data_IF_770245303870
#
_entry.id   IF_770245303870
#
_cell.length_a   1.000
_cell.length_b   1.000
_cell.length_c   1.000
_cell.angle_alpha   90.00
_cell.angle_beta   90.00
_cell.angle_gamma   90.00
#
_symmetry.space_group_name_H-M   'P 1'
#
loop_
_entity.id
_entity.type
_entity.pdbx_description
1 polymer ?
#
# COMPACT_ATOMS: atom_id res chain seq x y z
N UNK A 1 10.37 -39.59 33.45
CA UNK A 1 12.08 -39.77 33.31
C UNK A 1 11.95 -39.03 31.80
N UNK A 2 11.41 -37.85 31.33
CA UNK A 2 11.83 -37.55 29.92
C UNK A 2 13.20 -36.03 30.19
N UNK A 3 13.91 -36.28 29.84
CA UNK A 3 14.73 -35.37 30.13
C UNK A 3 14.41 -34.29 28.97
N UNK A 4 14.14 -33.04 29.07
CA UNK A 4 14.26 -31.71 28.63
C UNK A 4 15.65 -31.66 28.08
N UNK A 5 15.68 -31.83 26.87
CA UNK A 5 17.12 -30.68 26.03
C UNK A 5 16.87 -29.19 25.73
N UNK A 6 17.07 -28.70 27.09
CA UNK A 6 16.92 -27.43 26.87
C UNK A 6 18.54 -26.97 25.78
N UNK A 7 17.47 -26.45 24.70
CA UNK A 7 18.83 -25.76 23.60
C UNK A 7 19.79 -24.87 24.20
N UNK A 8 21.08 -25.04 24.53
CA UNK A 8 22.19 -24.25 24.85
C UNK A 8 22.33 -23.08 23.80
N UNK A 9 21.57 -21.97 23.94
CA UNK A 9 22.13 -21.22 22.73
C UNK A 9 22.70 -20.49 23.50
N UNK A 10 24.16 -20.40 22.66
CA UNK A 10 25.18 -19.22 22.66
C UNK A 10 25.48 -18.09 23.74
N UNK A 11 26.14 -18.21 24.30
CA UNK A 11 25.99 -16.76 25.29
C UNK A 11 26.39 -15.43 24.17
N UNK A 12 27.21 -15.78 23.22
CA UNK A 12 27.47 -14.37 22.22
C UNK A 12 26.51 -14.09 21.28
N UNK A 13 25.49 -15.25 20.73
CA UNK A 13 24.53 -15.30 19.92
C UNK A 13 23.15 -14.16 20.78
N UNK A 14 23.10 -14.46 22.32
CA UNK A 14 22.69 -13.66 22.95
C UNK A 14 22.87 -12.39 22.94
N UNK A 15 24.18 -12.11 23.72
CA UNK A 15 24.31 -10.71 23.07
C UNK A 15 24.62 -9.83 21.32
N UNK A 16 24.23 -10.44 20.77
CA UNK A 16 24.16 -10.61 19.56
C UNK A 16 23.10 -9.80 19.36
N UNK A 17 21.86 -10.95 19.24
CA UNK A 17 20.05 -10.37 20.01
C UNK A 17 20.16 -9.10 20.23
N UNK A 18 20.60 -9.49 21.77
CA UNK A 18 20.45 -8.00 22.40
C UNK A 18 20.77 -6.69 21.79
N UNK A 19 22.24 -6.79 21.87
CA UNK A 19 22.79 -5.45 20.92
C UNK A 19 21.71 -4.90 19.55
N UNK A 20 21.46 -5.66 18.62
CA UNK A 20 20.68 -5.74 17.60
C UNK A 20 19.70 -4.58 17.99
N UNK A 21 18.72 -5.84 18.78
CA UNK A 21 17.55 -5.46 19.95
C UNK A 21 17.20 -4.09 20.06
N UNK A 22 18.54 -3.45 20.56
CA UNK A 22 18.37 -2.23 21.17
C UNK A 22 18.74 -0.77 20.40
N UNK A 23 19.89 -1.51 19.17
CA UNK A 23 19.58 -0.89 17.88
C UNK A 23 18.59 -0.31 17.04
N UNK A 24 17.51 -1.61 16.86
CA UNK A 24 16.24 -1.47 16.46
C UNK A 24 15.00 -0.28 17.33
N UNK A 25 15.69 -0.35 18.06
CA UNK A 25 15.11 0.24 19.38
C UNK A 25 15.78 2.14 19.34
N UNK A 26 16.44 2.10 19.48
CA UNK A 26 17.35 3.63 18.56
C UNK A 26 17.01 3.76 17.68
N UNK A 27 16.77 3.16 16.54
CA UNK A 27 16.35 3.38 15.51
C UNK A 27 14.57 3.65 15.19
N UNK A 28 13.92 3.37 15.89
CA UNK A 28 12.49 3.49 16.12
C UNK A 28 12.39 5.10 16.90
N UNK A 29 13.14 4.80 18.00
CA UNK A 29 12.81 6.07 19.30
C UNK A 29 13.29 7.58 18.11
N UNK A 30 14.64 7.54 17.51
CA UNK A 30 15.43 8.86 17.40
C UNK A 30 14.78 8.77 15.81
N UNK A 31 14.06 7.64 14.91
CA UNK A 31 13.83 8.23 13.38
C UNK A 31 14.91 7.66 12.50
N UNK A 32 16.31 6.97 12.94
CA UNK A 32 17.43 7.25 12.21
C UNK A 32 16.90 6.35 10.95
N UNK A 33 17.69 7.06 9.68
CA UNK A 33 17.22 6.62 8.86
C UNK A 33 18.00 5.32 8.09
N UNK A 34 17.69 4.36 7.53
CA UNK A 34 18.64 2.63 6.96
C UNK A 34 19.74 3.07 7.19
N UNK A 35 20.13 4.65 6.30
CA UNK A 35 21.36 4.22 5.54
C UNK A 35 22.44 4.53 6.47
N UNK A 36 22.14 5.33 8.08
CA UNK A 36 22.92 5.59 8.75
C UNK A 36 22.68 4.25 9.68
N UNK A 37 21.87 3.11 9.88
CA UNK A 37 22.14 2.33 10.18
C UNK A 37 22.98 1.72 9.82
N UNK A 38 22.55 0.71 8.60
CA UNK A 38 23.78 0.12 7.48
C UNK A 38 25.19 0.68 7.87
N UNK A 39 25.49 1.96 7.75
CA UNK A 39 26.64 1.85 7.92
C UNK A 39 27.31 1.77 8.93
N UNK A 40 26.49 1.81 10.54
CA UNK A 40 26.65 1.86 11.75
C UNK A 40 27.16 -0.14 12.08
N UNK A 41 26.55 -0.64 11.46
CA UNK A 41 26.24 -2.12 11.00
C UNK A 41 27.58 -2.68 10.13
N UNK A 42 28.16 -1.85 9.03
CA UNK A 42 29.20 -1.95 8.66
C UNK A 42 30.11 -1.78 9.65
N UNK A 43 30.40 -0.81 10.50
CA UNK A 43 31.25 -0.67 11.07
C UNK A 43 31.39 -1.14 12.31
N UNK A 44 30.52 -1.84 13.06
CA UNK A 44 30.32 -2.90 14.03
C UNK A 44 30.46 -4.07 13.44
N UNK A 45 30.40 -4.32 12.85
CA UNK A 45 30.88 -5.64 12.05
C UNK A 45 32.14 -6.04 12.28
N UNK A 46 33.36 -4.51 11.37
CA UNK A 46 34.55 -4.46 10.92
C UNK A 46 34.92 -4.51 12.69
N UNK A 47 34.45 -3.53 13.35
CA UNK A 47 35.32 -2.99 14.92
C UNK A 47 34.94 -4.85 15.53
N UNK A 48 34.31 -5.66 15.75
CA UNK A 48 33.55 -6.85 16.22
C UNK A 48 34.75 -8.16 15.49
N UNK A 49 35.24 -7.94 14.50
CA UNK A 49 36.04 -8.73 13.90
C UNK A 49 37.29 -8.46 14.14
N UNK A 50 37.80 -7.00 14.64
CA UNK A 50 39.16 -6.39 15.21
C UNK A 50 39.63 -7.26 15.99
N UNK A 51 38.41 -7.17 17.35
CA UNK A 51 38.44 -7.28 18.56
C UNK A 51 38.55 -8.71 18.81
N UNK A 52 37.67 -9.64 17.70
CA UNK A 52 37.77 -10.79 17.78
C UNK A 52 39.83 -11.74 17.30
N UNK A 53 39.85 -10.45 16.56
CA UNK A 53 41.55 -11.36 16.76
C UNK A 53 42.60 -10.94 17.85
N UNK A 54 42.23 -10.12 18.62
CA UNK A 54 42.75 -9.86 19.99
C UNK A 54 42.44 -10.68 21.24
N UNK A 55 40.90 -10.84 21.15
CA UNK A 55 40.41 -11.81 21.94
C UNK A 55 39.61 -12.71 21.35
N UNK A 56 39.78 -14.25 21.04
CA UNK A 56 39.45 -15.42 20.46
C UNK A 56 37.78 -15.84 21.04
N UNK A 57 37.99 -15.31 22.51
CA UNK A 57 36.74 -15.61 23.09
C UNK A 57 35.35 -14.65 22.48
N UNK A 58 35.63 -12.80 22.04
CA UNK A 58 34.39 -12.70 20.96
C UNK A 58 34.51 -12.71 19.77
N UNK A 59 34.80 -13.55 19.24
CA UNK A 59 34.59 -14.59 17.82
C UNK A 59 33.73 -14.78 17.72
N UNK A 60 32.76 -15.40 18.78
CA UNK A 60 31.17 -15.80 18.47
C UNK A 60 30.30 -14.10 18.43
N UNK A 61 30.94 -13.25 18.71
CA UNK A 61 30.05 -11.36 18.55
C UNK A 61 30.66 -11.66 17.24
N UNK A 62 31.64 -11.51 16.77
CA UNK A 62 31.92 -11.15 15.44
C UNK A 62 30.90 -11.97 14.19
N UNK A 63 31.16 -13.11 14.59
CA UNK A 63 30.27 -14.16 13.43
C UNK A 63 29.05 -14.05 13.68
N UNK A 64 28.55 -13.51 14.53
CA UNK A 64 26.42 -13.74 14.57
C UNK A 64 26.45 -12.09 14.48
N UNK A 65 27.18 -10.96 14.50
CA UNK A 65 26.54 -9.65 14.15
C UNK A 65 26.31 -9.62 12.69
N UNK A 66 25.04 -8.43 12.39
CA UNK A 66 24.84 -8.41 11.08
C UNK A 66 25.42 -7.17 10.20
N UNK A 67 25.97 -7.56 9.06
CA UNK A 67 26.89 -6.50 8.05
C UNK A 67 25.61 -5.52 7.67
N UNK A 68 24.60 -6.26 7.08
CA UNK A 68 23.31 -5.31 6.26
C UNK A 68 22.25 -5.55 7.47
N UNK A 69 21.71 -4.27 6.54
CA UNK A 69 20.12 -4.04 7.43
C UNK A 69 19.31 -5.68 7.44
N UNK A 70 19.48 -6.17 5.95
CA UNK A 70 18.74 -7.28 5.43
C UNK A 70 19.03 -8.90 6.71
N UNK A 71 20.38 -8.90 6.93
CA UNK A 71 21.11 -9.73 8.37
C UNK A 71 20.33 -9.60 9.68
N UNK A 72 20.20 -8.18 9.48
CA UNK A 72 19.61 -7.94 10.73
C UNK A 72 18.42 -7.78 11.13
N UNK A 73 17.18 -7.52 9.52
CA UNK A 73 15.92 -8.37 9.66
C UNK A 73 15.68 -9.87 9.71
N UNK A 74 16.61 -10.36 9.31
CA UNK A 74 16.54 -11.41 9.03
C UNK A 74 17.02 -11.98 11.00
N UNK A 75 17.82 -11.71 11.26
CA UNK A 75 18.25 -12.07 12.76
C UNK A 75 16.85 -11.30 13.32
N UNK A 76 16.42 -10.51 13.72
CA UNK A 76 15.16 -10.25 14.53
C UNK A 76 14.07 -10.63 14.27
N UNK A 77 13.93 -11.62 12.99
CA UNK A 77 12.72 -12.06 12.76
C UNK A 77 11.53 -11.34 11.87
N UNK A 78 12.86 -9.92 11.91
CA UNK A 78 11.70 -8.65 10.99
C UNK A 78 12.26 -8.56 9.53
N UNK A 79 11.95 -9.18 8.90
CA UNK A 79 11.71 -9.63 7.41
C UNK A 79 10.48 -8.74 7.25
N UNK A 80 10.34 -7.52 6.52
CA UNK A 80 8.98 -6.86 6.05
C UNK A 80 8.38 -8.11 5.59
N UNK A 81 7.76 -9.38 6.50
CA UNK A 81 7.14 -10.53 5.95
C UNK A 81 5.79 -9.84 5.49
N UNK A 82 5.49 -10.94 4.00
CA UNK A 82 4.64 -10.53 2.97
C UNK A 82 4.63 -9.34 2.00
N UNK A 83 5.58 -7.93 2.04
CA UNK A 83 5.50 -7.23 1.23
C UNK A 83 5.69 -7.31 -0.19
N UNK A 84 5.15 -7.22 -1.27
CA UNK A 84 5.14 -7.40 -2.21
C UNK A 84 5.76 -6.38 -3.67
N UNK A 85 6.94 -6.66 -4.03
CA UNK A 85 7.60 -5.62 -4.94
C UNK A 85 6.93 -6.26 -6.25
N UNK A 86 6.31 -4.97 -7.04
CA UNK A 86 6.01 -4.74 -8.43
C UNK A 86 7.55 -3.66 -8.67
N UNK A 87 7.53 -3.84 -9.86
CA UNK A 87 8.38 -3.63 -10.92
C UNK A 87 7.51 -2.27 -11.51
N UNK A 88 8.03 -1.13 -11.02
CA UNK A 88 7.23 0.63 -11.34
C UNK A 88 7.95 1.21 -12.44
N UNK A 89 7.23 0.92 -14.09
CA UNK A 89 7.81 2.00 -14.80
C UNK A 89 7.94 3.37 -14.59
N UNK A 90 8.87 4.36 -14.44
CA UNK A 90 8.98 5.84 -14.40
C UNK A 90 8.36 6.51 -15.51
N UNK A 91 7.83 5.92 -16.96
CA UNK A 91 7.46 6.75 -18.07
C UNK A 91 5.79 6.85 -17.98
N UNK A 92 5.45 5.76 -17.49
CA UNK A 92 3.93 5.60 -17.59
C UNK A 92 3.30 5.14 -16.38
N UNK A 93 3.98 4.88 -15.50
CA UNK A 93 3.77 4.55 -13.84
C UNK A 93 2.67 3.18 -13.58
N UNK A 94 2.75 2.60 -14.72
CA UNK A 94 1.98 1.75 -14.44
C UNK A 94 3.19 0.29 -13.66
N UNK A 95 2.18 -0.90 -12.92
CA UNK A 95 3.10 -1.28 -12.25
C UNK A 95 3.04 -2.76 -13.11
N UNK A 96 4.08 -4.01 -12.53
CA UNK A 96 4.85 -5.06 -13.57
C UNK A 96 5.14 -5.87 -12.22
N UNK A 97 4.88 -7.41 -12.33
CA UNK A 97 5.30 -8.68 -11.64
C UNK A 97 7.10 -8.80 -11.81
N UNK A 98 7.68 -9.03 -11.30
CA UNK A 98 9.44 -9.24 -11.58
C UNK A 98 9.68 -9.99 -13.07
N UNK A 99 8.88 -10.98 -12.81
CA UNK A 99 8.91 -12.10 -13.92
C UNK A 99 8.24 -12.14 -15.12
N UNK A 100 7.78 -11.02 -15.04
CA UNK A 100 7.09 -10.58 -16.28
C UNK A 100 7.62 -9.56 -17.02
N UNK A 101 8.92 -8.60 -16.87
CA UNK A 101 9.94 -7.62 -16.82
C UNK A 101 11.47 -8.37 -17.63
N UNK A 102 11.10 -10.06 -17.25
CA UNK A 102 12.20 -10.27 -17.72
C UNK A 102 11.86 -11.80 -18.90
N UNK A 103 13.06 -11.74 -19.82
CA UNK A 103 13.18 -12.89 -20.99
C UNK A 103 14.25 -13.68 -20.82
N UNK A 104 13.99 -15.24 -20.81
CA UNK A 104 15.21 -16.09 -20.77
C UNK A 104 15.14 -16.54 -22.39
N UNK A 105 16.11 -16.45 -22.89
CA UNK A 105 16.76 -17.03 -24.19
C UNK A 105 17.65 -18.34 -23.96
N UNK A 106 17.68 -19.05 -23.58
CA UNK A 106 19.05 -20.23 -23.45
C UNK A 106 18.71 -20.23 -21.75
N UNK A 107 20.31 -19.99 -21.64
CA UNK A 107 21.18 -19.41 -20.59
C UNK A 107 21.35 -17.89 -20.27
N UNK A 108 20.68 -17.08 -21.24
CA UNK A 108 20.93 -15.69 -20.87
C UNK A 108 19.07 -15.01 -20.79
N UNK A 109 19.84 -14.04 -19.56
CA UNK A 109 18.56 -13.39 -18.84
C UNK A 109 18.66 -12.06 -19.47
N UNK A 110 17.23 -11.67 -20.24
CA UNK A 110 17.36 -10.14 -20.89
C UNK A 110 16.36 -9.39 -20.17
N UNK A 111 16.56 -7.83 -19.86
CA UNK A 111 15.48 -7.09 -19.64
C UNK A 111 14.14 -6.55 -20.84
N UNK A 112 13.20 -7.19 -20.46
CA UNK A 112 11.95 -6.42 -21.56
C UNK A 112 12.26 -4.96 -21.34
N UNK A 113 11.10 -4.07 -22.15
CA UNK A 113 10.97 -2.81 -21.58
C UNK A 113 9.61 -2.84 -21.53
N UNK A 114 8.68 -2.00 -20.81
CA UNK A 114 7.06 -1.52 -20.61
C UNK A 114 6.31 -1.82 -22.43
N UNK A 115 5.27 -2.53 -21.93
CA UNK A 115 4.53 -2.46 -23.53
C UNK A 115 3.21 -1.96 -22.74
N UNK A 116 2.91 -0.84 -21.48
CA UNK A 116 1.75 -0.72 -21.37
C UNK A 116 1.38 0.17 -22.25
N UNK A 117 0.14 -0.10 -22.96
CA UNK A 117 -0.71 1.20 -23.37
C UNK A 117 -1.57 1.65 -22.85
N UNK A 118 -2.10 2.87 -22.71
CA UNK A 118 -3.31 3.89 -22.14
C UNK A 118 -4.48 3.80 -23.07
N UNK A 119 -4.32 3.64 -24.18
CA UNK A 119 -5.64 3.41 -25.31
C UNK A 119 -5.08 2.34 -27.03
N UNK A 120 -5.67 1.50 -27.13
CA UNK A 120 -5.53 0.96 -28.61
C UNK A 120 -4.58 1.97 -29.34
N UNK A 121 -4.75 2.83 -29.63
CA UNK A 121 -4.16 4.04 -30.70
C UNK A 121 -2.84 4.61 -29.93
N UNK A 122 -3.14 4.40 -28.47
CA UNK A 122 -1.79 5.16 -28.05
C UNK A 122 -0.48 4.03 -28.17
N UNK A 123 0.62 5.14 -28.37
CA UNK A 123 1.93 4.13 -28.34
C UNK A 123 2.22 3.60 -27.38
N UNK A 124 3.10 2.39 -27.53
CA UNK A 124 3.38 1.67 -26.50
C UNK A 124 4.77 2.65 -25.61
N UNK A 125 4.77 2.26 -23.91
CA UNK A 125 5.52 3.37 -23.21
C UNK A 125 7.31 2.72 -23.52
N UNK A 126 7.24 2.03 -23.91
CA UNK A 126 8.92 1.50 -24.60
C UNK A 126 9.87 2.09 -23.19
N UNK A 127 9.36 2.29 -21.90
CA UNK A 127 10.28 2.85 -21.08
C UNK A 127 11.01 1.47 -20.64
N UNK A 128 12.71 1.05 -19.81
CA UNK A 128 12.91 0.35 -19.22
C UNK A 128 12.34 0.20 -18.02
N UNK A 129 13.03 -0.74 -17.63
CA UNK A 129 11.81 -1.52 -16.44
C UNK A 129 13.28 -2.24 -15.74
N UNK A 130 14.32 -2.80 -15.93
CA UNK A 130 15.30 -3.02 -15.21
C UNK A 130 16.44 -2.53 -15.32
N UNK A 131 17.87 -2.36 -14.52
CA UNK A 131 18.60 -2.16 -14.54
C UNK A 131 19.84 -3.31 -14.77
N UNK A 132 20.63 -3.78 -15.64
CA UNK A 132 21.86 -4.54 -15.44
C UNK A 132 22.74 -4.09 -14.76
N UNK A 133 23.56 -5.35 -14.29
CA UNK A 133 24.70 -5.09 -12.84
C UNK A 133 25.31 -6.23 -13.31
N UNK A 134 26.51 -5.89 -13.65
CA UNK A 134 27.68 -7.19 -13.22
C UNK A 134 28.43 -7.70 -12.43
N UNK A 135 28.45 -8.84 -11.72
CA UNK A 135 29.24 -8.98 -10.67
C UNK A 135 30.70 -9.64 -10.96
N UNK A 136 31.70 -9.03 -10.03
CA UNK A 136 32.75 -9.62 -9.61
C UNK A 136 33.02 -11.37 -10.66
N UNK A 137 32.11 -12.06 -10.46
CA UNK A 137 32.27 -12.93 -11.47
C UNK A 137 31.65 -13.15 -12.60
N UNK A 138 31.64 -12.53 -13.38
CA UNK A 138 31.10 -11.80 -14.70
C UNK A 138 29.51 -12.26 -14.84
N UNK A 139 28.58 -12.12 -13.67
CA UNK A 139 27.38 -13.27 -13.58
C UNK A 139 26.58 -11.97 -13.85
N UNK A 140 25.40 -11.38 -15.08
CA UNK A 140 24.58 -10.48 -14.71
C UNK A 140 23.83 -10.65 -14.28
N UNK A 141 23.01 -9.53 -13.34
CA UNK A 141 21.93 -9.80 -12.63
C UNK A 141 21.13 -8.31 -12.93
N UNK A 142 19.73 -8.99 -13.05
CA UNK A 142 18.68 -7.62 -13.29
C UNK A 142 17.85 -7.31 -11.99
N UNK A 143 17.86 -5.56 -11.83
CA UNK A 143 17.07 -5.23 -10.68
C UNK A 143 15.97 -3.87 -11.12
N UNK A 144 15.46 -4.44 -11.08
CA UNK A 144 14.30 -3.20 -10.90
C UNK A 144 15.08 -1.73 -11.01
N UNK A 145 14.58 -0.83 -11.67
CA UNK A 145 14.59 0.77 -11.76
C UNK A 145 14.13 1.44 -10.41
N UNK A 146 13.32 1.54 -10.19
CA UNK A 146 11.71 1.46 -9.46
C UNK A 146 10.79 0.41 -9.04
N UNK A 147 11.09 0.59 -7.44
CA UNK A 147 10.15 -0.54 -6.93
C UNK A 147 8.94 0.44 -6.01
N UNK A 148 7.62 -0.64 -6.69
CA UNK A 148 6.27 -0.11 -5.88
C UNK A 148 5.87 -1.05 -4.95
N UNK A 149 6.55 -1.08 -3.62
CA UNK A 149 5.97 -1.74 -2.30
C UNK A 149 4.54 -1.52 -2.25
N UNK A 150 4.06 -3.05 -1.99
CA UNK A 150 3.15 -3.44 -1.85
C UNK A 150 2.62 -4.24 -0.59
N UNK A 151 1.56 -3.45 0.55
CA UNK A 151 1.41 -4.58 1.68
C UNK A 151 0.20 -5.24 1.42
N UNK A 152 0.22 -6.68 0.84
CA UNK A 152 -1.17 -7.27 0.81
C UNK A 152 -2.00 -7.07 1.89
N UNK A 153 -3.64 -6.85 1.46
CA UNK A 153 -4.30 -6.43 2.56
C UNK A 153 -4.91 -7.80 3.72
N UNK A 154 -4.65 -9.16 2.45
CA UNK A 154 -4.53 -10.30 3.81
C UNK A 154 -3.44 -9.91 5.04
N UNK A 155 -2.12 -9.29 4.95
CA UNK A 155 -1.52 -9.20 5.68
C UNK A 155 -2.15 -8.33 7.10
N UNK A 156 -2.39 -6.86 5.98
CA UNK A 156 -2.96 -6.14 7.30
C UNK A 156 -4.56 -6.23 8.33
N UNK A 157 -5.24 -7.02 7.88
CA UNK A 157 -6.44 -7.69 8.17
C UNK A 157 -6.34 -8.56 9.29
N UNK A 158 -4.92 -9.47 8.74
CA UNK A 158 -5.30 -10.86 9.72
C UNK A 158 -4.36 -10.04 11.09
N UNK A 159 -3.45 -9.29 10.86
CA UNK A 159 -2.94 -8.54 11.95
C UNK A 159 -4.20 -7.65 13.55
N UNK A 160 -4.60 -6.78 12.33
CA UNK A 160 -5.91 -6.14 12.71
C UNK A 160 -6.62 -6.65 13.64
N UNK A 161 -7.23 -8.08 13.33
CA UNK A 161 -8.21 -9.20 13.83
C UNK A 161 -7.63 -9.91 14.93
N UNK A 162 -6.57 -9.46 15.30
CA UNK A 162 -5.52 -10.41 15.88
C UNK A 162 -5.35 -9.50 17.53
N UNK A 163 -5.83 -8.37 17.10
CA UNK A 163 -5.59 -7.16 17.92
C UNK A 163 -6.76 -7.66 19.54
N UNK A 164 -6.30 -7.54 20.51
CA UNK A 164 -7.49 -8.08 21.52
C UNK A 164 -8.16 -7.05 21.68
N UNK A 165 -9.56 -6.90 21.44
CA UNK A 165 -10.87 -6.02 21.41
C UNK A 165 -11.11 -5.84 20.20
N UNK A 166 -10.10 -5.84 19.49
CA UNK A 166 -10.45 -5.22 17.81
C UNK A 166 -11.74 -5.23 17.36
N UNK A 167 -12.43 -6.65 17.22
CA UNK A 167 -13.52 -7.49 16.64
C UNK A 167 -14.86 -6.62 17.28
N UNK A 168 -14.51 -6.49 18.77
CA UNK A 168 -15.68 -5.49 19.74
C UNK A 168 -15.79 -4.22 19.16
N UNK A 169 -15.07 -3.40 18.96
CA UNK A 169 -15.02 -1.93 18.62
C UNK A 169 -15.21 -1.51 17.66
N UNK A 170 -14.96 -2.80 16.36
CA UNK A 170 -15.85 -2.90 15.13
C UNK A 170 -17.05 -3.06 15.25
N UNK A 171 -17.72 -3.52 16.04
CA UNK A 171 -19.13 -3.98 16.15
C UNK A 171 -19.65 -2.74 17.39
N UNK A 172 -19.25 -2.36 17.88
CA UNK A 172 -19.97 -0.92 18.73
C UNK A 172 -21.05 -0.19 18.17
N UNK A 173 -20.44 0.75 17.10
CA UNK A 173 -22.16 0.81 15.67
C UNK A 173 -22.80 -0.12 16.13
N UNK A 174 -23.07 -1.29 15.65
CA UNK A 174 -24.45 -1.96 15.88
C UNK A 174 -25.40 -1.72 17.43
N UNK A 175 -24.94 -1.23 18.41
CA UNK A 175 -25.66 -0.72 19.41
C UNK A 175 -25.85 0.40 19.53
N UNK A 176 -25.43 1.14 18.87
CA UNK A 176 -26.11 2.81 19.09
C UNK A 176 -27.06 3.26 18.37
N UNK A 177 -27.86 3.67 19.31
CA UNK A 177 -29.32 3.90 18.61
C UNK A 177 -28.80 5.24 17.91
N UNK A 178 -29.37 4.92 16.58
CA UNK A 178 -29.76 6.29 15.81
C UNK A 178 -30.39 6.84 15.77
N UNK A 179 -29.71 8.54 15.83
CA UNK A 179 -30.36 9.64 15.99
C UNK A 179 -31.12 10.01 14.70
N UNK A 180 -32.38 10.66 14.95
CA UNK A 180 -32.93 10.58 12.92
C UNK A 180 -32.86 11.70 13.14
N UNK A 181 -32.24 12.58 13.68
CA UNK A 181 -32.70 14.34 13.53
C UNK A 181 -30.97 15.00 12.90
N UNK A 182 -30.30 14.03 13.46
CA UNK A 182 -28.50 14.55 12.92
C UNK A 182 -27.76 13.26 12.78
N UNK A 183 -27.26 13.64 11.54
CA UNK A 183 -25.98 13.18 11.08
C UNK A 183 -24.49 13.06 12.32
N UNK A 184 -24.54 12.07 12.57
CA UNK A 184 -23.01 12.48 13.91
C UNK A 184 -21.96 11.27 12.97
N UNK A 185 -21.93 10.15 13.06
CA UNK A 185 -21.27 9.23 12.13
C UNK A 185 -21.63 8.36 10.95
N UNK A 186 -20.24 8.18 9.89
CA UNK A 186 -20.63 7.46 8.72
C UNK A 186 -22.01 6.43 9.04
N UNK A 187 -21.66 6.12 9.95
CA UNK A 187 -23.10 4.63 10.28
C UNK A 187 -24.45 5.40 10.01
N UNK A 188 -24.46 6.61 10.02
CA UNK A 188 -25.87 7.43 9.85
C UNK A 188 -25.68 8.11 8.08
N UNK A 189 -25.10 7.42 7.39
CA UNK A 189 -25.26 7.79 6.18
C UNK A 189 -26.21 6.56 5.30
N UNK A 190 -26.60 7.02 3.97
CA UNK A 190 -27.45 6.20 2.97
C UNK A 190 -25.95 4.98 2.36
N UNK A 191 -25.07 5.43 2.28
CA UNK A 191 -23.36 4.77 1.84
C UNK A 191 -23.48 3.71 2.62
N UNK A 192 -23.71 3.40 4.15
CA UNK A 192 -23.49 2.72 4.78
C UNK A 192 -24.41 1.75 5.29
N UNK A 193 -25.41 2.00 5.00
CA UNK A 193 -26.65 1.67 4.77
C UNK A 193 -27.33 0.76 4.14
N UNK A 194 -26.74 1.05 2.63
CA UNK A 194 -26.33 -0.10 1.24
C UNK A 194 -25.81 -1.08 1.59
N UNK A 195 -24.93 -1.23 2.33
CA UNK A 195 -24.11 -2.62 2.89
C UNK A 195 -24.40 -3.18 4.01
N UNK A 196 -25.69 -2.91 4.60
CA UNK A 196 -26.13 -3.93 5.91
C UNK A 196 -26.41 -4.86 5.45
N UNK A 197 -26.92 -5.32 3.99
CA UNK A 197 -27.27 -6.42 3.84
C UNK A 197 -26.58 -6.86 2.24
N UNK A 198 -26.27 -7.88 1.84
CA UNK A 198 -26.15 -7.90 0.72
C UNK A 198 -26.72 -9.31 0.49
N UNK A 199 -27.13 -9.58 -0.65
CA UNK A 199 -27.80 -10.70 -1.48
C UNK A 199 -28.64 -11.88 -0.27
N UNK A 200 -30.04 -10.94 0.16
CA UNK A 200 -30.76 -11.64 0.96
C UNK A 200 -30.28 -11.75 2.36
N UNK A 201 -28.59 -11.56 2.65
CA UNK A 201 -28.35 -12.13 4.14
C UNK A 201 -27.63 -10.84 4.60
N UNK A 202 -27.29 -10.74 5.93
CA UNK A 202 -25.89 -9.86 6.23
C UNK A 202 -24.91 -9.60 6.07
N UNK A 203 -24.68 -8.00 5.63
CA UNK A 203 -23.27 -8.35 5.22
C UNK A 203 -22.23 -7.21 6.28
N UNK A 204 -22.41 -5.99 6.33
CA UNK A 204 -22.27 -5.49 7.52
C UNK A 204 -22.70 -5.63 8.51
N UNK A 205 -24.26 -6.04 9.03
CA UNK A 205 -24.34 -6.96 9.89
C UNK A 205 -24.33 -7.85 10.37
N UNK A 206 -23.50 -8.44 9.41
CA UNK A 206 -22.81 -9.97 10.04
C UNK A 206 -21.76 -10.26 10.76
N UNK A 207 -21.06 -11.06 11.28
CA UNK A 207 -20.02 -10.95 12.46
C UNK A 207 -18.77 -11.00 10.77
N UNK A 208 -17.48 -10.27 11.69
CA UNK A 208 -16.40 -10.20 10.97
C UNK A 208 -16.43 -9.70 9.25
N UNK A 209 -17.58 -8.63 9.52
CA UNK A 209 -17.55 -7.84 7.92
C UNK A 209 -16.72 -6.18 7.98
N UNK A 210 -15.65 -5.46 7.83
CA UNK A 210 -15.39 -4.21 8.16
C UNK A 210 -15.26 -4.02 6.37
N UNK A 211 -16.16 -2.48 6.96
CA UNK A 211 -16.34 -1.58 5.90
C UNK A 211 -14.40 -0.49 5.80
N UNK A 212 -13.92 -0.25 4.31
CA UNK A 212 -13.36 0.13 4.73
C UNK A 212 -12.87 1.91 3.49
N UNK A 213 -12.29 2.61 4.22
CA UNK A 213 -11.71 3.49 3.26
C UNK A 213 -10.50 3.88 2.72
N UNK A 214 -10.54 4.05 1.55
CA UNK A 214 -9.19 4.13 0.43
C UNK A 214 -8.97 5.72 0.38
N UNK A 215 -7.74 5.78 1.06
CA UNK A 215 -6.84 7.14 0.41
C UNK A 215 -5.43 7.00 0.02
N UNK A 216 -5.58 8.03 -1.03
CA UNK A 216 -4.03 8.28 -1.67
C UNK A 216 -3.35 9.84 -1.43
N UNK A 217 -2.64 10.00 -1.38
CA UNK A 217 -2.01 11.21 -1.16
C UNK A 217 -0.42 11.43 -1.70
N UNK A 218 -0.15 12.32 -2.62
CA UNK A 218 1.46 12.57 -2.76
C UNK A 218 1.90 13.88 -1.80
N UNK A 219 2.91 13.44 -1.28
CA UNK A 219 3.80 14.32 0.14
C UNK A 219 5.14 14.30 -0.38
N UNK A 220 5.72 15.45 -0.05
CA UNK A 220 7.54 15.68 0.04
C UNK A 220 8.33 14.85 1.17
N UNK A 221 8.49 13.69 0.88
CA UNK A 221 9.48 12.79 2.29
C UNK A 221 10.60 13.82 3.14
N UNK A 222 10.97 14.59 2.06
CA UNK A 222 12.26 15.48 2.75
C UNK A 222 12.00 16.86 2.50
N UNK A 223 12.04 17.98 3.26
CA UNK A 223 12.45 19.23 3.24
C UNK A 223 12.90 19.66 2.25
N UNK A 224 13.27 20.47 1.44
CA UNK A 224 13.44 21.28 0.30
C UNK A 224 13.75 20.53 -0.64
N UNK A 225 12.75 19.50 -0.92
CA UNK A 225 13.03 18.77 -2.46
C UNK A 225 12.02 18.61 -3.27
N UNK A 226 12.31 18.75 -3.95
CA UNK A 226 11.20 18.45 -5.27
C UNK A 226 10.69 16.54 -5.22
N UNK A 227 10.95 16.05 -4.68
CA UNK A 227 11.23 14.72 -4.29
C UNK A 227 9.57 14.14 -3.71
N UNK A 228 8.48 14.03 -4.81
CA UNK A 228 7.10 13.57 -4.23
C UNK A 228 6.86 12.17 -4.07
N UNK A 229 6.90 11.44 -3.33
CA UNK A 229 6.23 10.23 -3.10
C UNK A 229 4.89 9.95 -2.91
N UNK A 230 3.53 8.94 -3.36
CA UNK A 230 2.10 8.36 -2.78
C UNK A 230 2.16 7.51 -1.95
N UNK A 231 1.36 7.80 -1.02
CA UNK A 231 0.81 6.60 0.19
C UNK A 231 -0.62 6.41 -0.44
N UNK A 232 -0.86 4.96 -0.82
CA UNK A 232 -2.51 4.08 -0.56
C UNK A 232 -1.94 3.94 0.95
N UNK A 233 -3.28 4.09 1.29
CA UNK A 233 -3.64 3.89 2.59
C UNK A 233 -4.94 3.33 2.83
N UNK A 234 -5.35 2.30 3.80
CA UNK A 234 -6.82 2.01 4.15
C UNK A 234 -6.99 2.30 5.57
N UNK A 235 -8.34 2.76 5.90
CA UNK A 235 -9.03 2.94 7.13
C UNK A 235 -9.98 2.16 7.37
N UNK A 236 -9.90 1.33 9.06
CA UNK A 236 -11.27 0.89 9.16
C UNK A 236 -12.41 1.86 9.27
N UNK A 237 -13.49 1.80 8.59
CA UNK A 237 -14.18 2.74 9.32
C UNK A 237 -15.29 2.06 10.02
N UNK A 238 -15.41 0.73 10.62
CA UNK A 238 -16.28 0.58 11.52
C UNK A 238 -15.64 0.66 12.90
N UNK A 239 -14.58 1.06 13.10
CA UNK A 239 -13.80 1.39 14.46
C UNK A 239 -14.65 2.62 15.04
N UNK A 240 -14.69 3.22 16.06
CA UNK A 240 -15.46 4.27 17.15
C UNK A 240 -14.29 5.73 15.69
N UNK A 241 -14.75 6.70 16.18
CA UNK A 241 -14.49 8.08 15.36
C UNK A 241 -12.78 8.11 16.07
N UNK A 242 -13.31 8.11 17.93
CA UNK A 242 -12.39 8.80 18.39
C UNK A 242 -10.87 8.00 18.04
N UNK A 243 -10.69 6.71 17.40
CA UNK A 243 -9.61 6.07 17.67
C UNK A 243 -9.55 5.39 15.82
N UNK A 244 -10.36 5.94 14.97
CA UNK A 244 -10.64 5.27 13.45
C UNK A 244 -9.16 5.38 12.80
N UNK A 245 -8.80 7.02 12.77
CA UNK A 245 -7.92 7.51 12.21
C UNK A 245 -6.55 7.78 12.64
N UNK A 246 -6.54 7.15 13.49
CA UNK A 246 -4.89 7.12 14.33
C UNK A 246 -4.03 5.74 13.75
N UNK A 247 -2.89 6.46 13.45
CA UNK A 247 -1.99 5.92 13.31
C UNK A 247 -1.93 4.25 13.07
N UNK A 248 -2.03 4.01 14.63
CA UNK A 248 -2.05 2.54 14.65
C UNK A 248 -3.28 1.33 13.58
N UNK A 249 -4.93 2.73 13.66
CA UNK A 249 -5.54 1.89 12.79
C UNK A 249 -5.69 2.24 11.54
N UNK A 250 -4.84 3.10 10.96
CA UNK A 250 -4.38 3.54 9.32
C UNK A 250 -2.97 2.83 8.64
N UNK A 251 -3.62 2.08 7.84
CA UNK A 251 -2.73 0.89 6.86
C UNK A 251 -1.97 1.88 5.47
N UNK A 252 -0.78 1.81 5.48
CA UNK A 252 0.06 1.89 4.49
C UNK A 252 -0.33 0.41 3.59
N UNK A 253 -0.86 0.54 2.42
CA UNK A 253 -1.20 -0.62 1.38
C UNK A 253 0.00 -0.40 0.54
N UNK A 254 0.55 0.66 0.07
CA UNK A 254 1.01 1.18 -1.04
C UNK A 254 2.03 2.27 -0.90
N UNK A 255 2.98 2.16 -1.77
CA UNK A 255 4.57 3.26 -1.50
C UNK A 255 4.30 3.65 -3.09
N UNK A 256 3.84 4.67 -3.82
CA UNK A 256 4.57 4.87 -4.86
C UNK A 256 5.47 5.37 -4.70
N UNK A 257 6.20 5.40 -6.09
CA UNK A 257 7.61 5.70 -5.73
C UNK A 257 7.93 7.42 -6.52
N UNK A 258 8.97 7.84 -6.26
CA UNK A 258 8.91 9.31 -7.00
C UNK A 258 9.54 9.43 -8.12
N UNK A 259 10.21 10.80 -8.67
CA UNK A 259 10.26 12.02 -7.76
C UNK A 259 8.82 12.67 -8.03
N UNK A 260 8.19 11.97 -9.00
CA UNK A 260 7.11 13.27 -9.41
C UNK A 260 5.77 12.28 -9.56
N UNK A 261 4.76 12.94 -8.89
CA UNK A 261 3.41 12.15 -9.12
C UNK A 261 2.88 12.10 -10.34
N UNK A 262 2.53 10.71 -10.83
CA UNK A 262 1.98 10.32 -11.97
C UNK A 262 1.03 10.97 -12.89
N UNK A 263 1.78 11.45 -13.81
CA UNK A 263 0.63 12.54 -14.93
C UNK A 263 -0.28 11.89 -15.30
N UNK A 264 -0.77 10.55 -15.49
CA UNK A 264 -2.20 10.07 -15.85
C UNK A 264 -2.93 9.27 -14.55
N UNK A 265 -3.54 8.70 -14.72
CA UNK A 265 -4.50 7.17 -13.88
C UNK A 265 -3.21 6.15 -13.15
N UNK A 266 -3.71 5.67 -11.91
CA UNK A 266 -3.00 5.09 -11.19
C UNK A 266 -3.46 3.54 -10.91
N UNK A 267 -4.49 3.34 -11.80
CA UNK A 267 -4.88 2.21 -11.83
C UNK A 267 -4.30 0.52 -11.76
N UNK A 268 -3.05 0.99 -12.69
CA UNK A 268 -2.42 -0.19 -12.36
C UNK A 268 -1.80 -0.83 -10.83
N UNK A 269 -1.51 0.54 -10.59
CA UNK A 269 -1.11 0.28 -8.96
C UNK A 269 -2.40 -0.02 -8.03
N UNK A 270 -3.01 0.34 -8.23
CA UNK A 270 -4.18 -0.17 -7.45
C UNK A 270 -4.93 -1.61 -7.73
N UNK A 271 -4.65 -2.25 -8.85
CA UNK A 271 -4.85 -3.32 -9.19
C UNK A 271 -4.90 -4.93 -8.35
N UNK A 272 -3.36 -4.69 -7.76
CA UNK A 272 -3.48 -5.93 -6.92
C UNK A 272 -4.94 -5.55 -5.14
N UNK A 273 -4.86 -4.36 -5.11
CA UNK A 273 -5.87 -3.99 -3.55
C UNK A 273 -7.29 -4.62 -4.65
N UNK A 274 -7.45 -3.91 -5.78
CA UNK A 274 -9.20 -4.35 -6.26
C UNK A 274 -8.93 -5.97 -6.67
N UNK A 275 -8.02 -6.44 -6.84
CA UNK A 275 -8.32 -8.35 -6.89
C UNK A 275 -8.17 -8.61 -5.44
N UNK A 276 -7.52 -8.07 -4.33
CA UNK A 276 -7.47 -8.62 -3.45
C UNK A 276 -9.14 -8.29 -2.67
N UNK A 277 -9.58 -6.96 -2.76
CA UNK A 277 -10.89 -6.65 -1.92
C UNK A 277 -11.99 -7.32 -2.72
N UNK A 278 -12.12 -7.73 -4.23
CA UNK A 278 -13.05 -8.40 -4.85
C UNK A 278 -12.99 -10.14 -3.67
N UNK A 279 -11.71 -11.01 -3.64
CA UNK A 279 -11.87 -11.76 -2.65
C UNK A 279 -12.41 -11.81 -1.40
N UNK A 280 -11.81 -10.46 -0.96
CA UNK A 280 -12.44 -10.00 0.87
C UNK A 280 -14.20 -9.84 0.78
N UNK A 281 -14.94 -9.38 -0.74
CA UNK A 281 -16.41 -9.22 -0.56
C UNK A 281 -16.61 -10.84 -0.57
N UNK A 282 -16.50 -11.92 -1.18
CA UNK A 282 -16.88 -13.30 -1.12
C UNK A 282 -16.53 -13.80 0.58
N UNK A 283 -15.76 -13.17 0.80
CA UNK A 283 -14.95 -13.60 2.27
C UNK A 283 -13.50 -14.43 2.20
N UNK A 284 -12.38 -14.07 3.08
CA UNK A 284 -11.48 -14.84 3.37
C UNK A 284 -11.21 -15.32 4.58
N UNK A 285 -10.54 -16.30 4.74
CA UNK A 285 -10.80 -17.51 5.79
C UNK A 285 -9.32 -17.26 6.93
N UNK A 286 -9.33 -16.42 8.16
CA UNK A 286 -8.23 -16.36 9.22
C UNK A 286 -9.03 -17.07 10.76
N UNK A 287 -7.41 -16.62 11.20
CA UNK A 287 -7.85 -16.83 12.44
C UNK A 287 -7.72 -15.08 13.20
N UNK A 288 -8.76 -15.18 14.13
CA UNK A 288 -8.78 -13.62 15.50
C UNK A 288 -8.17 -14.17 16.43
N UNK A 289 -8.11 -13.20 17.57
CA UNK A 289 -7.91 -12.74 18.89
C UNK A 289 -8.54 -13.74 19.78
N UNK A 290 -10.26 -13.93 19.52
CA UNK A 290 -10.70 -14.49 20.57
C UNK A 290 -11.40 -15.99 20.22
N UNK A 291 -10.83 -16.38 19.12
CA UNK A 291 -11.24 -17.84 18.59
C UNK A 291 -9.85 -18.57 17.57
N UNK A 292 -9.84 -19.23 18.36
CA UNK A 292 -8.72 -20.49 17.25
C UNK A 292 -8.97 -20.93 16.37
N UNK A 293 -10.15 -20.95 16.10
CA UNK A 293 -10.81 -21.30 14.99
C UNK A 293 -10.79 -20.06 13.74
N UNK A 294 -10.78 -20.55 12.51
CA UNK A 294 -10.49 -19.52 11.34
C UNK A 294 -12.02 -19.25 11.44
N UNK A 295 -12.70 -17.95 10.67
CA UNK A 295 -13.44 -17.21 10.29
C UNK A 295 -13.41 -16.98 8.88
N UNK A 296 -14.38 -16.70 8.39
CA UNK A 296 -14.72 -16.09 7.10
C UNK A 296 -14.77 -14.03 7.49
N UNK A 297 -13.61 -13.75 7.45
CA UNK A 297 -13.80 -12.32 7.13
C UNK A 297 -14.32 -11.65 6.01
N UNK A 298 -14.79 -10.73 6.09
CA UNK A 298 -15.42 -9.72 4.34
C UNK A 298 -15.16 -8.57 5.16
N UNK A 299 -14.49 -7.80 3.63
CA UNK A 299 -14.62 -6.72 3.65
C UNK A 299 -15.27 -5.77 2.56
N UNK A 300 -15.79 -4.64 2.64
CA UNK A 300 -16.35 -3.82 1.63
C UNK A 300 -14.98 -2.08 1.45
N UNK A 301 -15.25 -1.91 0.26
CA UNK A 301 -14.64 -0.26 -0.24
C UNK A 301 -15.73 0.34 -0.18
N UNK A 302 -16.34 1.12 1.38
CA UNK A 302 -17.01 1.94 1.06
C UNK A 302 -17.16 3.08 0.87
N UNK A 303 -16.21 3.67 0.66
CA UNK A 303 -15.28 5.23 0.10
C UNK A 303 -14.20 5.54 -0.01
N UNK A 304 -14.15 6.69 -0.76
CA UNK A 304 -12.75 7.12 -1.26
C UNK A 304 -12.62 8.23 -0.89
N UNK A 305 -11.84 8.51 0.03
CA UNK A 305 -11.70 9.83 0.13
C UNK A 305 -9.94 10.44 -0.21
N UNK A 306 -10.40 11.28 -0.94
CA UNK A 306 -8.96 11.93 -2.08
C UNK A 306 -8.96 13.19 -2.02
N UNK A 307 -7.83 13.95 -2.27
CA UNK A 307 -7.94 15.65 -2.53
C UNK A 307 -8.30 15.21 -4.07
N UNK A 308 -8.59 16.56 -4.78
CA UNK A 308 -9.37 16.77 -5.89
C UNK A 308 -8.11 16.33 -6.90
N UNK A 309 -7.07 16.49 -7.03
CA UNK A 309 -5.70 15.86 -8.16
C UNK A 309 -6.00 14.26 -7.72
N UNK A 310 -6.12 13.79 -7.16
CA UNK A 310 -5.92 12.30 -6.59
C UNK A 310 -7.25 11.31 -7.23
N UNK A 311 -8.23 12.22 -6.58
CA UNK A 311 -9.98 11.54 -7.09
C UNK A 311 -9.63 11.61 -8.51
N UNK A 312 -8.95 12.71 -9.26
CA UNK A 312 -9.04 12.61 -10.61
C UNK A 312 -8.21 11.27 -11.83
N UNK A 313 -6.85 11.00 -11.04
CA UNK A 313 -6.26 9.94 -11.35
C UNK A 313 -6.73 8.97 -10.76
N UNK A 314 -7.66 8.19 -9.55
CA UNK A 314 -8.36 7.73 -9.55
C UNK A 314 -9.36 7.08 -10.01
N UNK A 315 -10.14 8.05 -10.32
CA UNK A 315 -11.67 7.68 -10.86
C UNK A 315 -11.76 8.56 -12.20
N UNK A 316 -10.64 8.19 -13.17
CA UNK A 316 -10.61 8.49 -14.13
C UNK A 316 -11.64 9.85 -14.53
N UNK A 317 -11.53 10.88 -14.19
CA UNK A 317 -12.12 12.51 -14.23
C UNK A 317 -10.87 13.10 -14.98
N UNK A 318 -11.28 13.88 -16.19
CA UNK A 318 -9.95 15.12 -16.34
C UNK A 318 -9.60 15.86 -14.76
N UNK A 319 -8.26 16.48 -15.20
CA UNK A 319 -7.67 17.60 -13.94
C UNK A 319 -9.09 18.41 -13.37
N UNK A 320 -8.18 18.99 -12.30
CA UNK A 320 -9.11 19.87 -11.58
C UNK A 320 -9.66 21.49 -12.38
N UNK A 321 -9.05 21.80 -13.16
CA UNK A 321 -9.77 22.74 -14.32
C UNK A 321 -10.37 22.43 -15.58
N UNK A 322 -10.85 21.26 -15.76
CA UNK A 322 -11.48 21.14 -16.99
C UNK A 322 -13.09 21.66 -16.55
N UNK A 323 -13.59 22.04 -18.44
CA UNK A 323 -14.62 22.58 -18.06
C UNK A 323 -16.16 21.83 -17.39
N UNK A 324 -16.00 20.51 -17.48
CA UNK A 324 -16.68 19.76 -16.54
C UNK A 324 -16.09 18.98 -14.83
N UNK A 325 -15.67 19.91 -14.60
CA UNK A 325 -14.77 19.32 -13.22
C UNK A 325 -15.57 18.80 -11.91
N UNK A 326 -16.64 18.73 -11.89
CA UNK A 326 -17.72 17.88 -11.14
C UNK A 326 -17.29 16.46 -11.12
N UNK A 327 -16.97 15.65 -10.17
CA UNK A 327 -17.33 13.66 -10.21
C UNK A 327 -18.65 13.33 -10.32
N UNK A 328 -19.89 14.47 -9.74
CA UNK A 328 -21.14 13.84 -9.50
C UNK A 328 -22.05 14.27 -10.61
N UNK A 329 -21.94 15.75 -11.55
CA UNK A 329 -23.00 16.33 -12.40
C UNK A 329 -21.91 16.50 -13.71
N UNK A 330 -22.67 16.71 -14.82
CA UNK A 330 -21.97 16.76 -16.27
C UNK A 330 -22.27 18.61 -16.51
N UNK A 331 -22.38 19.23 -15.19
CA UNK A 331 -22.44 21.17 -15.33
C UNK A 331 -21.16 21.44 -15.78
N UNK A 332 -20.69 22.72 -16.85
CA UNK A 332 -19.76 22.60 -17.34
C UNK A 332 -19.93 23.99 -16.50
N UNK A 333 -18.41 24.34 -15.94
CA UNK A 333 -18.07 25.20 -15.29
C UNK A 333 -17.51 26.59 -16.68
N UNK A 334 -17.69 27.77 -17.08
CA UNK A 334 -17.07 28.52 -17.82
C UNK A 334 -15.46 29.42 -17.80
N UNK A 335 -15.21 29.15 -18.78
CA UNK A 335 -13.76 30.05 -18.18
C UNK A 335 -12.67 29.53 -18.93
N UNK A 336 -10.98 30.52 -18.45
CA UNK A 336 -10.05 29.75 -19.15
C UNK A 336 -9.74 28.90 -18.19
N UNK A 337 -8.82 28.06 -18.21
CA UNK A 337 -8.00 26.98 -17.26
C UNK A 337 -7.59 27.96 -16.52
N UNK A 338 -7.68 27.42 -14.97
CA UNK A 338 -7.33 28.15 -13.94
C UNK A 338 -8.23 29.54 -13.63
N UNK A 339 -9.03 29.44 -13.84
CA UNK A 339 -9.99 31.09 -13.66
C UNK A 339 -11.44 30.58 -13.83
N UNK A 340 -11.65 29.37 -13.72
CA UNK A 340 -13.33 28.75 -13.82
C UNK A 340 -14.08 29.60 -12.95
N UNK A 341 -15.38 29.81 -13.71
CA UNK A 341 -16.43 30.12 -12.87
C UNK A 341 -17.53 28.83 -12.26
N UNK A 342 -17.46 28.77 -11.15
CA UNK A 342 -17.81 28.11 -10.10
C UNK A 342 -19.11 28.32 -9.39
N UNK A 343 -19.46 29.54 -10.40
CA UNK A 343 -20.99 30.22 -9.93
C UNK A 343 -22.07 29.85 -10.08
N UNK A 344 -23.70 29.73 -9.75
CA UNK A 344 -24.78 29.69 -10.51
C UNK A 344 -24.71 28.04 -10.15
N UNK A 345 -25.34 28.33 -8.46
CA UNK A 345 -25.31 26.92 -7.50
C UNK A 345 -26.84 26.51 -7.69
N UNK A 346 -27.75 26.56 -8.83
CA UNK A 346 -29.02 25.13 -8.89
C UNK A 346 -28.46 24.27 -9.19
N UNK A 347 -28.23 23.30 -8.29
CA UNK A 347 -28.25 22.02 -8.09
C UNK A 347 -29.59 20.86 -8.55
N UNK A 348 -30.62 21.74 -9.05
CA UNK A 348 -31.53 21.45 -9.13
C UNK A 348 -31.66 20.64 -10.74
N UNK A 349 -31.20 21.97 -11.45
CA UNK A 349 -30.95 21.58 -12.74
C UNK A 349 -29.82 21.14 -13.55
N UNK A 350 -29.08 20.48 -12.72
CA UNK A 350 -28.08 19.83 -12.91
C UNK A 350 -27.89 18.65 -13.13
N UNK A 351 -27.69 17.87 -14.85
CA UNK A 351 -27.40 16.38 -15.23
C UNK A 351 -26.86 15.80 -14.22
N UNK A 352 -27.07 14.51 -13.67
CA UNK A 352 -26.34 13.68 -12.59
C UNK A 352 -25.01 13.29 -13.62
N UNK A 353 -24.21 12.63 -13.15
CA UNK A 353 -23.21 11.39 -14.08
C UNK A 353 -24.22 10.45 -13.53
N UNK A 354 -23.96 9.25 -14.38
CA UNK A 354 -24.67 7.75 -14.03
C UNK A 354 -23.27 7.13 -13.99
N UNK A 355 -22.99 5.62 -13.36
CA UNK A 355 -21.70 4.62 -13.32
C UNK A 355 -21.64 4.24 -14.99
N UNK A 356 -22.76 4.26 -15.55
CA UNK A 356 -23.30 3.39 -16.42
C UNK A 356 -22.45 4.29 -17.52
N UNK A 357 -23.02 5.42 -17.47
CA UNK A 357 -22.16 6.29 -18.42
C UNK A 357 -20.71 6.73 -18.04
N UNK A 358 -20.17 6.51 -17.23
CA UNK A 358 -18.54 6.68 -16.78
C UNK A 358 -18.17 6.10 -17.07
N UNK A 359 -18.44 4.52 -17.31
CA UNK A 359 -18.14 3.24 -17.55
C UNK A 359 -17.60 3.41 -19.07
N UNK A 360 -19.32 3.54 -20.06
CA UNK A 360 -18.98 3.52 -20.95
C UNK A 360 -18.13 4.54 -21.54
N UNK A 361 -17.73 5.55 -21.15
CA UNK A 361 -17.14 6.96 -21.31
C UNK A 361 -15.18 6.47 -21.24
N UNK A 362 -14.97 5.65 -20.12
CA UNK A 362 -13.74 5.00 -20.01
C UNK A 362 -13.42 4.35 -21.10
N UNK A 363 -14.65 3.33 -21.13
CA UNK A 363 -14.11 1.95 -22.24
C UNK A 363 -14.43 2.41 -24.14
N UNK A 364 -14.80 3.85 -23.67
CA UNK A 364 -14.22 4.35 -25.49
C UNK A 364 -12.93 4.69 -25.43
N UNK A 365 -12.89 5.64 -24.46
CA UNK A 365 -11.50 6.38 -24.31
C UNK A 365 -10.34 5.39 -24.35
N UNK A 366 -10.57 4.04 -23.67
CA UNK A 366 -9.47 2.74 -24.03
C UNK A 366 -9.62 2.51 -25.39
N UNK A 367 -10.41 2.15 -25.90
CA UNK A 367 -11.00 1.92 -27.62
C UNK A 367 -10.35 2.75 -28.22
N UNK A 368 -9.96 4.11 -28.33
CA UNK A 368 -10.15 5.01 -28.93
C UNK A 368 -8.70 4.39 -29.70
N UNK A 369 -8.65 4.95 -31.11
CA UNK A 369 -7.22 5.23 -32.40
C UNK A 369 -6.37 6.60 -32.02
N UNK A 370 -7.52 7.56 -31.66
CA UNK A 370 -7.06 8.69 -31.28
C UNK A 370 -6.33 9.32 -29.98
N UNK A 371 -5.32 9.68 -29.41
CA UNK A 371 -4.77 10.68 -28.68
C UNK A 371 -5.56 11.95 -28.55
N UNK A 372 -6.69 12.26 -28.50
CA UNK A 372 -7.23 13.70 -28.14
C UNK A 372 -8.25 13.63 -26.85
N UNK A 373 -7.04 14.34 -25.94
CA UNK A 373 -7.43 14.52 -24.78
C UNK A 373 -8.10 14.89 -24.29
#
# INVERSE_FOLDING_TARGET
>A
MVEDKAVHMDSSYSLVLWLVYYLCLLQKQHYIPNVAVAALLQFLSVFFGVIAQISPQISGISRYFPRTLQQLEKLMGTQPEGRVRYVYCEKCSSIFSYNDCILKIGSEVQSKVCKYRFSNGSQSCNGALLKCVERPNKSKVFYPLKIYCYTPLYNYISVLVKRPGFCDLCDHWKGENKDTDALKDVYDEKVWSNFLTYDGGPFLLGAYTYALMLNIDWFKPCKHTEYSVGAVYLTIMNLPRRIRFRQENAVLIGLIPGPKEPKRDVNTVLGPLVEELLKFWDGVKMTIFSDSASVLVRCVLLCVAFDIPASRKVCGFLGHSAILGCSKCLKKFPGPVGQRDYSGFDRTQWPKRTLAEHRKNIYSIRKSSTITG
#
